data_IF_622537864191
#
_entry.id   IF_622537864191
#
_cell.length_a   1.000
_cell.length_b   1.000
_cell.length_c   1.000
_cell.angle_alpha   90.00
_cell.angle_beta   90.00
_cell.angle_gamma   90.00
#
_symmetry.space_group_name_H-M   'P 1'
#
loop_
_entity.id
_entity.type
_entity.pdbx_description
1 polymer ?
#
# COMPACT_ATOMS: atom_id res chain seq x y z
N UNK A 1 11.19 34.54 -36.00
CA UNK A 1 11.74 32.54 -34.94
C UNK A 1 12.21 31.68 -35.83
N UNK A 2 13.52 31.51 -36.39
CA UNK A 2 13.78 30.79 -37.07
C UNK A 2 15.65 30.53 -37.53
N UNK A 3 16.18 31.26 -36.45
CA UNK A 3 17.59 31.42 -36.23
C UNK A 3 18.58 30.83 -35.26
N UNK A 4 17.25 30.32 -34.13
CA UNK A 4 18.15 29.82 -32.97
C UNK A 4 17.85 28.66 -32.73
N UNK A 5 17.16 27.88 -33.80
CA UNK A 5 17.41 26.49 -33.80
C UNK A 5 18.94 25.38 -34.09
N UNK A 6 19.28 26.28 -35.50
CA UNK A 6 20.14 25.94 -36.41
C UNK A 6 21.28 26.05 -35.58
N UNK A 7 21.72 26.86 -34.75
CA UNK A 7 22.67 26.94 -33.75
C UNK A 7 23.00 26.51 -32.76
N UNK A 8 22.00 25.75 -31.72
CA UNK A 8 21.86 24.43 -31.46
C UNK A 8 22.54 23.35 -31.58
N UNK A 9 22.12 23.29 -32.99
CA UNK A 9 22.17 22.16 -34.22
C UNK A 9 24.05 22.03 -34.10
N UNK A 10 24.36 22.94 -34.95
CA UNK A 10 25.40 23.01 -35.55
C UNK A 10 26.98 23.09 -34.09
N UNK A 11 26.10 23.30 -32.92
CA UNK A 11 26.85 23.34 -31.86
C UNK A 11 27.23 22.22 -31.43
N UNK A 12 26.26 21.39 -31.32
CA UNK A 12 26.03 19.68 -30.74
C UNK A 12 26.96 18.94 -31.93
N UNK A 13 27.29 19.28 -33.34
CA UNK A 13 27.97 18.38 -34.50
C UNK A 13 29.23 18.67 -34.75
N UNK A 14 30.00 19.52 -33.53
CA UNK A 14 31.38 19.53 -33.54
C UNK A 14 32.25 18.95 -33.00
N UNK A 15 32.14 18.16 -31.56
CA UNK A 15 32.86 17.28 -31.12
C UNK A 15 33.28 16.19 -31.80
N UNK A 16 32.30 15.35 -32.97
CA UNK A 16 32.73 14.26 -33.91
C UNK A 16 34.14 14.50 -34.25
N UNK A 17 33.98 15.91 -35.29
CA UNK A 17 35.16 16.65 -36.39
C UNK A 17 36.83 16.74 -35.17
N UNK A 18 36.14 16.96 -33.83
CA UNK A 18 37.63 17.45 -32.93
C UNK A 18 38.40 15.85 -31.94
N UNK A 19 36.74 14.92 -32.09
CA UNK A 19 37.65 13.78 -31.78
C UNK A 19 38.51 12.95 -32.43
N UNK A 20 38.40 13.06 -33.80
CA UNK A 20 39.99 12.49 -34.68
C UNK A 20 41.08 13.43 -34.35
N UNK A 21 40.97 14.08 -34.45
CA UNK A 21 42.45 15.32 -33.98
C UNK A 21 43.28 15.41 -33.02
N UNK A 22 42.97 14.36 -31.75
CA UNK A 22 43.88 14.18 -30.92
C UNK A 22 44.43 15.38 -29.93
N UNK A 23 44.03 16.48 -29.66
CA UNK A 23 44.59 17.53 -29.00
C UNK A 23 44.09 18.54 -28.12
N UNK A 24 43.80 17.81 -26.74
CA UNK A 24 42.62 18.30 -25.76
C UNK A 24 42.87 19.80 -25.12
N UNK A 25 43.84 19.93 -25.16
CA UNK A 25 44.20 21.13 -23.47
C UNK A 25 44.33 22.36 -23.56
N UNK A 26 44.97 22.71 -24.96
CA UNK A 26 44.82 24.06 -25.10
C UNK A 26 43.44 25.05 -25.83
N UNK A 27 42.75 24.69 -26.26
CA UNK A 27 41.58 25.12 -27.12
C UNK A 27 40.74 25.49 -26.08
N UNK A 28 40.26 24.40 -25.13
CA UNK A 28 39.29 24.96 -24.07
C UNK A 28 39.20 26.32 -23.72
N UNK A 29 40.49 27.03 -23.40
CA UNK A 29 41.02 27.68 -22.47
C UNK A 29 40.90 29.31 -23.51
N UNK A 30 40.65 28.89 -24.99
CA UNK A 30 40.33 29.93 -25.87
C UNK A 30 39.03 30.42 -26.05
N UNK A 31 38.16 29.02 -25.76
CA UNK A 31 36.37 29.69 -25.92
C UNK A 31 36.11 30.43 -24.74
N UNK A 32 36.98 30.01 -23.52
CA UNK A 32 36.17 30.48 -22.24
C UNK A 32 36.31 32.24 -22.44
N UNK A 33 37.28 32.42 -22.80
CA UNK A 33 37.52 33.76 -23.00
C UNK A 33 36.77 34.30 -23.95
N UNK A 34 36.09 34.06 -25.24
CA UNK A 34 35.08 34.42 -25.94
C UNK A 34 33.43 34.54 -25.19
N UNK A 35 33.22 33.90 -24.77
CA UNK A 35 31.81 33.78 -23.61
C UNK A 35 31.89 34.61 -22.80
N UNK A 36 32.78 35.14 -21.94
CA UNK A 36 33.58 36.03 -21.15
C UNK A 36 33.16 37.53 -21.74
N UNK A 37 33.32 37.66 -22.87
CA UNK A 37 33.41 39.07 -23.86
C UNK A 37 32.11 39.41 -24.26
N UNK A 38 30.86 38.91 -24.34
CA UNK A 38 29.86 38.84 -24.84
C UNK A 38 28.93 39.37 -23.57
N UNK A 39 28.78 39.12 -21.96
CA UNK A 39 27.45 38.92 -21.20
C UNK A 39 27.67 40.62 -20.46
N UNK A 40 26.69 41.39 -21.11
CA UNK A 40 26.68 42.30 -19.95
C UNK A 40 25.53 41.89 -19.24
N UNK A 41 25.49 41.16 -18.84
CA UNK A 41 24.48 41.08 -17.25
C UNK A 41 25.08 40.04 -16.22
N UNK A 42 25.13 40.20 -15.31
CA UNK A 42 25.99 39.35 -14.41
C UNK A 42 25.36 38.23 -13.93
N UNK A 43 24.00 37.94 -14.04
CA UNK A 43 22.98 37.13 -13.19
C UNK A 43 22.91 35.83 -13.71
N UNK A 44 22.35 36.10 -14.70
CA UNK A 44 21.51 34.88 -15.95
C UNK A 44 22.66 34.16 -16.27
N UNK A 45 24.32 34.32 -16.01
CA UNK A 45 24.81 33.77 -16.83
C UNK A 45 25.04 32.34 -15.95
N UNK A 46 25.03 32.10 -14.75
CA UNK A 46 25.14 31.03 -13.84
C UNK A 46 24.35 29.85 -13.86
N UNK A 47 23.00 30.46 -13.87
CA UNK A 47 22.05 29.35 -13.68
C UNK A 47 22.11 29.02 -15.37
N UNK A 48 22.06 29.35 -16.73
CA UNK A 48 21.95 29.07 -18.16
C UNK A 48 23.53 28.03 -18.16
N UNK A 49 24.47 28.49 -17.31
CA UNK A 49 25.77 27.37 -17.39
C UNK A 49 25.72 26.04 -16.37
N UNK A 50 24.41 26.46 -15.86
CA UNK A 50 24.29 25.18 -14.82
C UNK A 50 23.31 24.03 -15.64
N UNK A 51 22.68 24.50 -16.05
CA UNK A 51 21.64 23.87 -17.07
C UNK A 51 22.23 23.44 -18.45
N UNK A 52 22.82 24.19 -18.87
CA UNK A 52 23.56 23.91 -20.07
C UNK A 52 25.02 22.76 -20.02
N UNK A 53 25.40 22.30 -18.85
CA UNK A 53 26.66 21.37 -18.25
C UNK A 53 25.55 20.40 -18.20
N UNK A 54 24.73 20.03 -17.70
CA UNK A 54 23.47 18.93 -17.45
C UNK A 54 23.39 18.36 -18.73
N UNK A 55 23.10 19.43 -19.91
CA UNK A 55 22.32 18.75 -21.53
C UNK A 55 23.43 18.48 -22.30
N UNK A 56 24.62 18.34 -21.97
CA UNK A 56 25.49 18.22 -23.17
C UNK A 56 26.59 17.34 -22.20
N UNK A 57 26.23 16.89 -21.16
CA UNK A 57 27.03 15.85 -20.72
C UNK A 57 26.75 13.77 -20.84
N UNK A 58 25.86 13.77 -21.89
CA UNK A 58 25.26 12.91 -22.11
C UNK A 58 25.16 12.32 -23.45
N UNK A 59 25.62 11.98 -24.46
CA UNK A 59 25.65 10.91 -25.17
C UNK A 59 25.95 9.73 -25.15
N UNK A 60 25.68 8.81 -24.18
CA UNK A 60 25.27 7.20 -23.36
C UNK A 60 24.41 7.42 -22.59
N UNK A 61 23.22 6.74 -23.82
CA UNK A 61 22.24 5.79 -22.88
C UNK A 61 21.41 6.20 -22.12
N UNK A 62 19.96 6.30 -23.15
CA UNK A 62 18.13 6.55 -22.36
C UNK A 62 18.04 5.08 -21.22
N UNK A 63 18.80 4.30 -21.75
CA UNK A 63 18.31 3.59 -20.39
C UNK A 63 19.17 3.85 -18.91
N UNK A 64 20.00 4.08 -18.93
CA UNK A 64 20.44 5.00 -17.49
C UNK A 64 19.19 5.82 -17.13
N UNK A 65 18.67 6.82 -17.61
CA UNK A 65 17.61 7.49 -17.35
C UNK A 65 16.16 6.45 -16.79
N UNK A 66 16.57 5.08 -17.64
CA UNK A 66 15.12 4.55 -17.48
C UNK A 66 15.59 3.83 -16.23
N UNK A 67 16.26 3.15 -15.66
CA UNK A 67 16.83 2.72 -14.35
C UNK A 67 16.57 3.85 -12.94
N UNK A 68 17.27 5.08 -13.60
CA UNK A 68 17.05 5.99 -12.22
C UNK A 68 15.08 6.31 -11.68
N UNK A 69 14.55 6.10 -12.70
CA UNK A 69 13.04 6.62 -13.13
C UNK A 69 12.40 5.64 -12.36
N UNK A 70 12.86 4.24 -12.41
CA UNK A 70 12.28 3.27 -11.72
C UNK A 70 12.64 3.11 -10.03
N UNK A 71 13.97 3.64 -9.54
CA UNK A 71 14.31 3.90 -8.44
C UNK A 71 13.28 5.16 -7.48
N UNK A 72 13.33 5.85 -7.99
CA UNK A 72 12.01 7.22 -7.78
C UNK A 72 11.15 6.36 -7.22
N UNK A 73 10.38 5.31 -8.60
CA UNK A 73 9.06 5.26 -8.47
C UNK A 73 9.25 4.31 -7.13
N UNK A 74 9.74 3.25 -6.90
CA UNK A 74 9.72 2.60 -5.75
C UNK A 74 9.74 3.55 -4.46
N UNK A 75 10.28 4.68 -4.30
CA UNK A 75 10.58 5.50 -3.41
C UNK A 75 8.96 5.97 -2.96
N UNK A 76 8.59 7.09 -3.69
CA UNK A 76 7.33 7.62 -4.04
C UNK A 76 6.60 6.32 -3.63
N UNK A 77 5.91 5.45 -4.51
CA UNK A 77 5.27 4.35 -4.12
C UNK A 77 5.27 3.66 -2.70
N UNK A 78 6.40 4.01 -2.31
CA UNK A 78 6.80 3.20 -0.85
C UNK A 78 6.10 4.28 0.24
N UNK A 79 6.25 5.55 0.38
CA UNK A 79 6.10 6.53 0.94
C UNK A 79 4.05 6.68 1.05
N UNK A 80 3.70 6.41 -0.59
CA UNK A 80 2.23 6.37 -0.46
C UNK A 80 2.05 5.76 0.12
N UNK A 81 1.84 4.52 0.00
CA UNK A 81 1.90 3.26 0.94
C UNK A 81 1.91 3.48 2.63
N UNK A 82 3.14 3.34 2.60
CA UNK A 82 3.05 3.65 4.19
C UNK A 82 2.77 4.80 4.67
N UNK A 83 2.44 6.14 4.45
CA UNK A 83 1.34 6.99 4.63
C UNK A 83 0.04 5.96 4.97
N UNK A 84 -1.01 5.99 4.07
CA UNK A 84 -2.07 5.31 3.94
C UNK A 84 -2.24 4.11 4.95
N UNK A 85 -1.46 3.11 5.05
CA UNK A 85 -1.47 2.09 6.32
C UNK A 85 -1.22 2.58 7.68
N UNK A 86 -0.60 3.36 7.84
CA UNK A 86 -0.49 4.21 9.13
C UNK A 86 -1.22 5.23 9.44
N UNK A 87 -2.57 5.33 8.38
CA UNK A 87 -3.70 6.04 8.81
C UNK A 87 -4.89 5.35 8.69
N UNK A 88 -4.87 4.12 7.74
CA UNK A 88 -6.08 3.18 7.91
C UNK A 88 -6.30 2.50 9.04
N UNK A 89 -5.13 2.18 9.27
CA UNK A 89 -4.88 0.74 10.82
C UNK A 89 -5.00 1.76 11.69
N UNK A 90 -4.51 2.68 12.45
CA UNK A 90 -5.38 3.38 13.65
C UNK A 90 -6.78 3.33 13.42
N UNK A 91 -6.65 4.10 12.21
CA UNK A 91 -8.71 4.16 12.06
C UNK A 91 -9.45 3.14 12.20
N UNK A 92 -8.83 1.57 11.90
CA UNK A 92 -9.41 0.64 11.96
C UNK A 92 -10.02 0.26 13.60
N UNK A 93 -8.35 0.54 14.44
CA UNK A 93 -8.49 0.03 15.39
C UNK A 93 -9.43 0.78 16.33
N UNK A 94 -9.40 1.95 16.00
CA UNK A 94 -9.72 3.18 16.57
C UNK A 94 -11.93 2.28 16.52
N UNK A 95 -12.03 2.43 15.31
CA UNK A 95 -14.01 1.91 15.09
C UNK A 95 -13.70 0.87 16.02
N UNK A 96 -12.70 -0.14 16.26
CA UNK A 96 -12.96 -1.75 16.80
C UNK A 96 -13.24 -1.50 18.34
N UNK A 97 -12.10 -0.82 19.02
CA UNK A 97 -11.68 -0.63 20.08
C UNK A 97 -12.81 0.03 20.65
N UNK A 98 -13.01 1.38 20.23
CA UNK A 98 -13.39 2.73 20.63
C UNK A 98 -15.04 2.19 20.23
N UNK A 99 -15.42 2.45 19.15
CA UNK A 99 -17.35 2.16 18.81
C UNK A 99 -17.49 1.30 19.07
N UNK A 100 -17.30 -0.32 18.44
CA UNK A 100 -17.44 -1.48 18.43
C UNK A 100 -16.77 -2.58 19.94
N UNK A 101 -16.75 -2.01 20.89
CA UNK A 101 -15.56 -2.62 22.01
C UNK A 101 -15.10 -4.11 21.48
N UNK A 102 -15.19 -4.67 20.46
CA UNK A 102 -15.07 -6.01 19.70
C UNK A 102 -13.12 -5.83 19.13
N UNK A 103 -12.34 -6.22 19.93
CA UNK A 103 -11.07 -6.34 19.84
C UNK A 103 -10.98 -7.62 19.58
N UNK A 104 -10.19 -8.36 18.83
CA UNK A 104 -10.50 -9.85 18.13
C UNK A 104 -8.62 -10.16 18.05
N UNK A 105 -8.61 -11.52 18.06
CA UNK A 105 -7.55 -12.09 17.27
C UNK A 105 -6.77 -11.45 16.29
N UNK A 106 -8.07 -10.86 15.10
CA UNK A 106 -8.09 -10.57 13.68
C UNK A 106 -7.11 -9.26 13.53
N UNK A 107 -7.25 -8.23 14.52
CA UNK A 107 -6.54 -7.18 15.15
C UNK A 107 -5.13 -7.17 15.50
N UNK A 108 -4.36 -8.02 16.40
CA UNK A 108 -3.40 -8.40 16.71
C UNK A 108 -2.52 -8.93 15.26
N UNK A 109 -3.45 -9.69 14.80
CA UNK A 109 -2.52 -10.22 13.50
C UNK A 109 -2.32 -8.90 12.54
N UNK A 110 -3.44 -8.10 12.69
CA UNK A 110 -3.40 -6.60 11.94
C UNK A 110 -1.61 -5.62 11.80
N UNK A 111 -1.64 -5.89 13.34
CA UNK A 111 -0.62 -4.88 13.93
C UNK A 111 0.71 -5.61 13.54
N UNK A 112 0.59 -7.04 14.03
CA UNK A 112 1.89 -7.68 13.58
C UNK A 112 2.03 -7.35 11.87
N UNK A 113 1.18 -7.36 11.16
CA UNK A 113 0.95 -7.16 9.64
C UNK A 113 1.54 -5.79 9.43
N UNK A 114 1.53 -4.28 10.14
CA UNK A 114 1.66 -3.65 10.27
C UNK A 114 2.65 -3.58 9.97
N UNK A 115 3.31 -4.02 11.13
CA UNK A 115 5.05 -3.36 11.66
C UNK A 115 5.71 -4.16 10.67
N UNK A 116 5.32 -5.36 9.96
CA UNK A 116 5.74 -5.85 9.18
C UNK A 116 6.16 -5.78 7.72
N UNK A 117 4.98 -5.05 7.30
CA UNK A 117 4.77 -4.04 6.05
C UNK A 117 5.57 -2.80 6.46
N UNK A 118 5.52 -2.36 7.32
CA UNK A 118 5.87 -0.82 7.66
C UNK A 118 7.97 -1.19 7.43
N UNK A 119 8.33 -2.14 7.95
CA UNK A 119 9.67 -2.56 7.73
C UNK A 119 10.20 -2.77 6.46
N UNK A 120 9.08 -3.43 5.18
CA UNK A 120 9.15 -3.76 4.10
C UNK A 120 9.48 -2.26 3.00
N UNK A 121 8.57 -1.36 3.79
CA UNK A 121 8.32 -0.20 3.02
C UNK A 121 9.11 0.95 3.27
N UNK A 122 10.24 0.71 4.36
CA UNK A 122 11.03 1.89 4.72
C UNK A 122 12.21 1.36 4.46
N UNK A 123 13.00 -0.03 4.03
CA UNK A 123 13.67 -0.21 3.54
C UNK A 123 14.40 -0.15 2.84
N UNK A 124 13.33 0.63 1.12
CA UNK A 124 14.08 1.56 0.18
C UNK A 124 13.91 2.56 0.23
N UNK A 125 13.83 3.04 1.71
CA UNK A 125 13.81 5.15 2.00
C UNK A 125 15.02 5.12 2.60
N UNK A 126 16.24 3.82 3.03
CA UNK A 126 17.14 4.24 3.94
C UNK A 126 18.41 4.67 2.90
N UNK A 127 18.77 5.58 2.50
CA UNK A 127 19.92 6.08 1.70
C UNK A 127 20.84 6.38 3.24
N UNK A 128 21.87 5.96 2.96
CA UNK A 128 22.67 5.57 1.41
C UNK A 128 23.20 3.79 1.34
N UNK A 129 22.19 3.22 2.95
CA UNK A 129 22.69 1.88 2.69
C UNK A 129 21.27 1.08 1.72
N UNK A 130 20.73 1.45 1.35
CA UNK A 130 19.58 0.77 0.16
C UNK A 130 19.39 1.99 -0.88
N UNK A 131 20.66 2.04 -1.38
CA UNK A 131 20.59 3.02 -2.75
C UNK A 131 19.80 2.40 -3.61
N UNK A 132 18.49 2.11 -3.59
CA UNK A 132 17.26 1.76 -5.04
C UNK A 132 17.58 3.02 -6.01
N UNK A 133 17.86 4.33 -5.68
CA UNK A 133 17.95 4.82 -6.69
C UNK A 133 19.53 5.53 -7.60
N UNK A 134 20.33 4.41 -7.25
CA UNK A 134 21.82 5.15 -7.48
C UNK A 134 21.94 3.72 -8.84
N UNK A 135 22.73 4.53 -10.24
CA UNK A 135 22.92 3.46 -11.56
C UNK A 135 23.57 2.53 -11.10
N UNK A 136 23.56 1.43 -11.59
CA UNK A 136 24.10 0.01 -11.48
C UNK A 136 25.77 0.14 -12.66
N UNK A 137 26.13 1.06 -13.08
CA UNK A 137 27.30 1.26 -13.43
C UNK A 137 27.80 2.02 -12.27
N UNK A 138 27.70 2.72 -11.29
CA UNK A 138 28.16 3.48 -9.88
C UNK A 138 28.30 2.53 -9.07
N UNK A 139 28.13 1.27 -8.59
CA UNK A 139 28.13 0.85 -7.70
C UNK A 139 29.39 0.11 -7.52
N UNK A 140 30.18 0.57 -6.39
CA UNK A 140 31.41 -0.12 -5.65
C UNK A 140 30.78 -1.67 -5.25
N UNK A 141 31.67 -2.52 -5.53
CA UNK A 141 31.17 -3.92 -5.29
C UNK A 141 30.64 -4.17 -4.07
N UNK A 142 31.18 -2.51 -2.69
CA UNK A 142 30.49 -3.15 -1.10
C UNK A 142 29.33 -2.46 -1.46
N UNK A 143 28.80 -1.25 -2.17
CA UNK A 143 27.45 -0.70 -2.51
C UNK A 143 26.27 -1.91 -3.13
N UNK A 144 26.54 -3.20 -3.72
CA UNK A 144 25.71 -3.89 -4.38
C UNK A 144 25.25 -4.74 -3.40
N UNK A 145 26.68 -5.20 -2.49
CA UNK A 145 26.12 -6.20 -1.33
C UNK A 145 25.18 -5.34 -0.43
N UNK A 146 25.32 -4.42 -0.17
CA UNK A 146 24.47 -3.43 1.00
C UNK A 146 22.95 -3.62 0.02
N UNK A 147 23.15 -3.12 -1.04
CA UNK A 147 21.80 -3.31 -1.98
C UNK A 147 21.26 -4.81 -1.83
N UNK A 148 21.20 -6.29 -2.21
CA UNK A 148 21.04 -7.33 -1.93
C UNK A 148 20.86 -7.84 -0.48
N UNK A 149 21.33 -7.09 0.52
CA UNK A 149 21.25 -7.60 2.18
C UNK A 149 19.36 -7.17 2.27
N UNK A 150 19.68 -5.36 1.47
CA UNK A 150 18.45 -4.91 1.62
C UNK A 150 17.11 -5.75 1.10
N UNK A 151 17.57 -5.87 -0.11
CA UNK A 151 16.48 -6.73 -1.07
C UNK A 151 16.14 -8.07 -0.14
N UNK A 152 17.12 -8.58 0.39
CA UNK A 152 16.75 -10.13 1.14
C UNK A 152 16.21 -9.96 2.08
N UNK A 153 16.35 -8.74 3.06
CA UNK A 153 15.80 -8.75 4.14
C UNK A 153 14.36 -8.04 4.00
N UNK A 154 13.79 -7.27 2.99
CA UNK A 154 12.50 -6.32 2.50
C UNK A 154 11.62 -8.08 1.57
N UNK A 155 12.49 -8.70 1.04
CA UNK A 155 11.62 -10.07 0.59
C UNK A 155 11.22 -10.94 1.69
N UNK A 156 11.98 -11.19 3.07
CA UNK A 156 11.63 -11.66 3.64
C UNK A 156 10.53 -10.91 5.17
N UNK A 157 10.56 -9.59 5.20
CA UNK A 157 9.55 -9.07 5.69
C UNK A 157 7.90 -8.73 4.95
N UNK A 158 8.39 -8.65 3.87
CA UNK A 158 7.31 -9.28 3.02
C UNK A 158 6.52 -10.08 3.14
N UNK A 159 7.02 -11.75 2.82
CA UNK A 159 6.21 -12.69 2.91
C UNK A 159 5.67 -12.70 4.49
N UNK A 160 6.66 -12.46 5.74
CA UNK A 160 5.25 -12.34 6.52
C UNK A 160 4.41 -10.98 6.71
N UNK A 161 4.68 -10.42 6.05
CA UNK A 161 3.29 -9.04 6.02
C UNK A 161 2.06 -9.63 5.43
N UNK A 162 2.40 -10.63 4.31
CA UNK A 162 1.65 -11.17 3.13
C UNK A 162 0.99 -12.26 3.76
N UNK A 163 1.74 -12.96 4.74
CA UNK A 163 1.06 -14.02 5.25
C UNK A 163 0.10 -13.59 6.58
N UNK A 164 0.71 -12.55 7.54
CA UNK A 164 -0.39 -12.12 8.55
C UNK A 164 -1.40 -11.53 8.33
N UNK A 165 -1.64 -10.46 7.25
CA UNK A 165 -2.23 -9.94 6.91
C UNK A 165 -3.48 -10.82 6.11
N UNK A 166 -3.22 -11.82 5.57
CA UNK A 166 -4.32 -13.24 4.99
C UNK A 166 -5.06 -13.76 6.20
N UNK A 167 -3.99 -14.02 7.66
CA UNK A 167 -4.27 -14.23 8.49
C UNK A 167 -5.17 -13.74 9.15
N UNK A 168 -5.11 -12.14 9.23
CA UNK A 168 -5.97 -11.34 10.05
C UNK A 168 -7.32 -11.17 9.33
N UNK A 169 -7.38 -11.30 8.23
CA UNK A 169 -8.56 -10.87 7.47
C UNK A 169 -9.53 -12.48 7.15
N UNK A 170 -8.95 -13.52 7.20
CA UNK A 170 -9.52 -14.26 7.37
C UNK A 170 -10.06 -14.83 8.67
N UNK A 171 -9.54 -14.40 9.42
CA UNK A 171 -10.18 -14.26 11.39
C UNK A 171 -11.22 -13.17 11.34
N UNK A 172 -11.13 -12.60 10.84
CA UNK A 172 -12.25 -11.36 10.81
C UNK A 172 -13.26 -11.79 9.68
N UNK A 173 -13.38 -12.62 9.15
CA UNK A 173 -14.50 -13.28 7.95
C UNK A 173 -15.18 -14.47 8.80
N UNK A 174 -14.15 -15.12 9.68
CA UNK A 174 -14.60 -16.25 10.41
C UNK A 174 -15.53 -15.93 11.76
N UNK A 175 -15.36 -14.40 11.87
CA UNK A 175 -16.39 -13.71 12.94
C UNK A 175 -17.55 -13.41 12.68
N UNK A 176 -17.78 -13.40 10.75
CA UNK A 176 -18.30 -12.38 10.66
C UNK A 176 -19.15 -13.85 9.63
N UNK A 177 -19.08 -15.05 9.65
CA UNK A 177 -20.13 -16.21 9.34
C UNK A 177 -20.82 -16.97 10.84
N UNK A 178 -21.74 -16.99 10.34
CA UNK A 178 -22.66 -17.92 11.40
C UNK A 178 -22.86 -19.56 11.01
N UNK A 179 -22.52 -19.68 9.82
CA UNK A 179 -22.52 -21.33 9.49
C UNK A 179 -21.05 -21.95 9.59
N UNK A 180 -21.60 -23.20 10.52
CA UNK A 180 -20.10 -24.04 10.53
C UNK A 180 -19.46 -24.57 9.24
N UNK A 181 -20.45 -24.69 8.42
CA UNK A 181 -19.78 -25.49 7.30
C UNK A 181 -18.92 -24.07 6.58
N UNK A 182 -19.25 -23.40 6.42
CA UNK A 182 -18.33 -21.87 5.96
C UNK A 182 -17.42 -21.49 6.65
N UNK A 183 -17.74 -21.53 8.38
CA UNK A 183 -16.35 -21.31 9.55
C UNK A 183 -15.16 -22.49 8.97
N UNK A 184 -15.46 -23.82 8.89
CA UNK A 184 -14.46 -24.96 8.95
C UNK A 184 -13.93 -24.89 7.33
N UNK A 185 -14.65 -24.16 6.28
CA UNK A 185 -13.42 -24.19 4.99
C UNK A 185 -12.73 -22.90 4.85
N UNK A 186 -12.92 -21.83 5.59
CA UNK A 186 -12.41 -20.45 6.08
C UNK A 186 -11.20 -21.14 6.44
N UNK A 187 -11.54 -21.80 7.45
CA UNK A 187 -9.93 -22.02 8.98
C UNK A 187 -9.10 -23.11 8.21
N UNK A 188 -9.91 -23.92 7.11
CA UNK A 188 -8.83 -24.87 6.48
C UNK A 188 -7.96 -24.07 5.17
N UNK A 189 -8.75 -23.65 4.42
CA UNK A 189 -8.01 -22.43 3.72
C UNK A 189 -6.77 -21.47 4.43
N UNK A 190 -7.16 -21.19 5.84
CA UNK A 190 -6.16 -20.37 6.56
C UNK A 190 -5.33 -21.18 6.82
N UNK A 191 -4.89 -22.42 7.36
CA UNK A 191 -4.33 -23.21 7.60
C UNK A 191 -3.04 -23.75 6.76
N UNK A 192 -3.44 -24.12 5.74
CA UNK A 192 -3.00 -24.08 4.58
C UNK A 192 -1.57 -23.44 3.81
N UNK A 193 -2.51 -21.86 3.65
CA UNK A 193 -2.27 -20.84 3.51
C UNK A 193 -0.81 -20.40 4.00
N UNK A 194 -1.10 -20.40 5.50
CA UNK A 194 -0.08 -20.05 6.65
C UNK A 194 0.68 -21.17 6.68
N UNK A 195 0.66 -22.58 6.41
CA UNK A 195 1.80 -23.67 6.78
C UNK A 195 2.70 -23.63 5.10
N UNK A 196 1.83 -22.71 3.53
CA UNK A 196 2.55 -22.82 2.72
C UNK A 196 3.39 -21.60 2.72
N UNK A 197 2.93 -20.26 3.19
CA UNK A 197 3.69 -19.32 3.73
C UNK A 197 5.14 -19.69 4.74
N UNK A 198 4.39 -20.01 5.53
CA UNK A 198 5.72 -20.50 6.61
C UNK A 198 7.09 -21.34 5.89
N UNK A 199 6.53 -22.39 5.06
CA UNK A 199 7.71 -23.38 4.54
C UNK A 199 8.68 -22.44 3.72
N UNK A 200 7.86 -20.97 3.17
CA UNK A 200 8.64 -20.54 1.55
C UNK A 200 9.14 -19.38 2.82
N UNK A 201 8.96 -18.80 3.95
CA UNK A 201 9.66 -18.09 4.48
C UNK A 201 10.92 -18.83 4.94
N UNK A 202 10.83 -19.88 5.36
CA UNK A 202 12.30 -21.11 5.90
C UNK A 202 13.02 -21.29 4.62
N UNK A 203 12.23 -21.38 3.66
CA UNK A 203 13.17 -21.96 2.28
C UNK A 203 13.85 -20.47 1.51
N UNK A 204 13.07 -19.41 2.09
CA UNK A 204 14.08 -18.29 1.72
C UNK A 204 14.78 -17.82 2.60
N UNK A 205 15.04 -17.92 3.51
CA UNK A 205 15.95 -17.62 4.89
C UNK A 205 17.64 -18.52 4.47
N UNK A 206 17.07 -19.59 4.27
CA UNK A 206 18.20 -20.97 4.04
C UNK A 206 18.64 -21.28 3.22
N UNK A 207 18.04 -20.09 1.52
CA UNK A 207 18.10 -20.30 0.12
C UNK A 207 19.90 -20.78 0.08
N UNK A 208 20.77 -20.00 0.66
CA UNK A 208 22.27 -20.17 0.56
C UNK A 208 22.84 -20.78 1.74
N UNK A 209 23.83 -21.16 1.79
CA UNK A 209 24.50 -22.35 2.65
C UNK A 209 26.37 -21.23 2.89
N UNK A 210 27.04 -20.59 3.71
CA UNK A 210 25.81 -20.14 4.56
C UNK A 210 24.94 -18.96 4.45
N UNK A 211 23.68 -18.54 4.91
CA UNK A 211 22.75 -17.51 4.58
C UNK A 211 23.59 -15.94 4.06
N UNK A 212 24.45 -15.39 4.55
CA UNK A 212 25.50 -14.10 3.71
C UNK A 212 25.87 -15.15 2.73
N UNK A 213 26.25 -15.99 1.95
CA UNK A 213 26.40 -15.81 0.77
C UNK A 213 25.66 -15.77 -0.22
N UNK A 214 24.27 -14.88 0.26
CA UNK A 214 23.43 -14.34 -0.75
C UNK A 214 23.76 -13.44 -1.04
N UNK A 215 24.33 -12.06 -0.39
CA UNK A 215 24.52 -10.79 -0.72
C UNK A 215 26.27 -10.96 -1.01
N UNK A 216 26.88 -11.69 0.03
CA UNK A 216 28.19 -11.57 -0.22
C UNK A 216 28.60 -12.37 -2.03
N UNK A 217 27.76 -12.95 -2.60
CA UNK A 217 27.73 -13.77 -3.45
C UNK A 217 28.94 -12.83 -4.90
N UNK A 218 28.35 -11.54 -4.73
CA UNK A 218 29.31 -10.55 -5.39
C UNK A 218 30.77 -10.16 -5.32
N UNK A 219 30.84 -10.11 -4.01
CA UNK A 219 32.22 -10.16 -3.19
C UNK A 219 33.46 -11.33 -3.62
N UNK A 220 32.49 -12.06 -3.12
CA UNK A 220 33.25 -13.28 -2.99
C UNK A 220 32.51 -14.45 -3.21
N UNK A 221 32.91 -14.47 -4.92
CA UNK A 221 31.92 -15.98 -5.20
C UNK A 221 32.36 -17.40 -5.16
N UNK A 222 33.37 -17.56 -3.87
CA UNK A 222 33.98 -18.90 -4.09
C UNK A 222 33.50 -19.05 -2.31
N UNK A 223 32.56 -18.24 -1.75
CA UNK A 223 32.82 -18.06 -0.27
C UNK A 223 31.32 -19.17 0.61
N UNK A 224 30.98 -19.98 -0.49
CA UNK A 224 29.35 -20.85 -0.48
C UNK A 224 28.65 -20.98 -1.54
N UNK A 225 27.52 -21.94 -1.50
CA UNK A 225 26.56 -22.04 -2.63
C UNK A 225 25.25 -21.59 -2.18
N UNK A 226 24.57 -21.29 -3.44
CA UNK A 226 23.09 -21.57 -3.29
C UNK A 226 22.30 -22.54 -3.86
N UNK A 227 21.09 -22.67 -3.55
CA UNK A 227 20.35 -23.31 -4.17
C UNK A 227 20.55 -23.27 -5.72
N UNK A 228 20.38 -24.62 -6.35
CA UNK A 228 20.01 -23.98 -8.15
C UNK A 228 19.40 -22.97 -8.36
N UNK A 229 19.46 -22.52 -9.29
CA UNK A 229 18.54 -21.44 -9.78
C UNK A 229 17.28 -22.05 -10.62
N UNK A 230 17.17 -22.69 -10.93
CA UNK A 230 16.00 -23.72 -11.67
C UNK A 230 15.11 -23.92 -10.33
N UNK A 231 15.61 -24.87 -9.04
CA UNK A 231 14.85 -24.97 -8.43
C UNK A 231 14.37 -23.73 -7.38
N UNK A 232 14.69 -22.52 -7.30
CA UNK A 232 14.99 -21.53 -7.08
C UNK A 232 13.83 -20.02 -7.51
N UNK A 233 13.70 -20.41 -9.06
CA UNK A 233 12.27 -20.13 -9.23
C UNK A 233 11.29 -21.01 -9.60
N UNK A 234 11.47 -21.83 -9.23
CA UNK A 234 10.12 -23.41 -9.60
C UNK A 234 9.16 -23.03 -7.91
N UNK A 235 10.41 -22.59 -7.02
CA UNK A 235 9.85 -22.47 -5.35
C UNK A 235 9.02 -20.85 -5.22
N UNK A 236 10.17 -20.23 -6.18
CA UNK A 236 8.61 -18.52 -6.43
C UNK A 236 7.64 -19.08 -6.93
N UNK A 237 7.59 -19.36 -8.59
CA UNK A 237 6.52 -19.94 -8.68
C UNK A 237 5.32 -20.38 -8.72
N UNK A 238 5.50 -21.02 -7.69
CA UNK A 238 4.66 -22.46 -7.13
C UNK A 238 3.95 -21.48 -5.68
N UNK A 239 5.15 -20.72 -5.06
CA UNK A 239 4.52 -19.51 -4.22
C UNK A 239 3.31 -18.69 -4.19
N UNK A 240 3.80 -17.74 -5.66
CA UNK A 240 3.41 -16.52 -6.42
C UNK A 240 1.61 -17.28 -6.71
N UNK A 241 2.05 -18.16 -7.17
CA UNK A 241 0.88 -19.09 -7.71
C UNK A 241 -0.49 -19.71 -6.20
N UNK A 242 0.34 -19.69 -5.11
CA UNK A 242 -1.03 -20.11 -4.14
C UNK A 242 -1.09 -19.04 -3.55
N UNK A 243 -0.47 -17.92 -3.67
CA UNK A 243 -0.35 -16.32 -3.03
C UNK A 243 -1.80 -15.85 -4.07
N UNK A 244 -1.80 -15.79 -5.26
CA UNK A 244 -2.36 -15.81 -6.53
C UNK A 244 -3.98 -16.36 -6.03
N UNK A 245 -4.24 -17.74 -5.79
CA UNK A 245 -5.34 -18.32 -5.35
C UNK A 245 -5.79 -17.74 -4.24
N UNK A 246 -4.64 -17.80 -3.08
CA UNK A 246 -5.58 -17.21 -1.96
C UNK A 246 -5.89 -15.69 -1.82
N UNK A 247 -5.15 -14.84 -2.90
CA UNK A 247 -6.12 -13.05 -2.65
C UNK A 247 -7.03 -13.30 -3.89
N UNK A 248 -7.15 -14.19 -4.39
CA UNK A 248 -8.96 -14.24 -5.26
C UNK A 248 -9.50 -14.82 -4.73
N UNK A 249 -9.33 -15.68 -3.77
CA UNK A 249 -10.28 -16.13 -3.11
C UNK A 249 -10.76 -15.49 -1.65
N UNK A 250 -10.04 -14.44 -1.31
CA UNK A 250 -9.78 -13.63 -0.38
C UNK A 250 -11.43 -12.70 -0.92
N UNK A 251 -11.02 -11.77 -1.86
CA UNK A 251 -11.54 -10.80 -2.89
C UNK A 251 -13.03 -11.75 -3.10
N UNK A 252 -12.89 -12.47 -3.31
CA UNK A 252 -14.07 -13.48 -3.42
C UNK A 252 -15.37 -13.58 -3.12
N UNK A 253 -14.56 -14.16 -1.65
CA UNK A 253 -15.47 -14.72 -0.67
C UNK A 253 -16.66 -13.88 0.37
N UNK A 254 -16.23 -12.44 0.37
CA UNK A 254 -17.10 -11.67 0.46
C UNK A 254 -18.39 -11.18 -0.08
N UNK A 255 -17.99 -11.32 -1.35
CA UNK A 255 -19.05 -11.62 -2.67
C UNK A 255 -19.92 -12.78 -2.35
N UNK A 256 -19.90 -13.57 -2.20
CA UNK A 256 -20.91 -14.86 -1.67
C UNK A 256 -21.62 -14.76 -0.44
N UNK A 257 -20.65 -14.11 0.78
CA UNK A 257 -21.48 -13.87 1.76
C UNK A 257 -22.34 -12.68 1.61
N UNK A 258 -22.38 -12.01 1.12
CA UNK A 258 -23.64 -10.57 0.99
C UNK A 258 -24.30 -10.64 -0.11
N UNK A 259 -24.23 -12.01 -1.27
CA UNK A 259 -25.25 -11.78 -2.20
C UNK A 259 -26.56 -12.04 -1.58
N UNK A 260 -26.78 -12.60 -0.76
CA UNK A 260 -28.10 -13.09 -0.68
C UNK A 260 -29.13 -12.00 0.66
N UNK A 261 -28.32 -10.68 0.52
CA UNK A 261 -28.24 -9.81 1.74
C UNK A 261 -29.20 -8.54 1.10
N UNK A 262 -30.27 -8.40 1.39
CA UNK A 262 -31.30 -7.10 0.66
C UNK A 262 -30.55 -6.43 1.67
N UNK A 263 -29.28 -5.43 0.29
CA UNK A 263 -28.85 -4.24 1.22
C UNK A 263 -29.46 -3.22 0.18
N UNK A 264 -29.25 -2.09 1.08
CA UNK A 264 -29.63 -0.71 0.41
C UNK A 264 -28.39 0.11 -0.64
N UNK A 265 -28.74 0.88 -1.83
CA UNK A 265 -27.85 1.05 -2.53
C UNK A 265 -26.38 1.81 -1.79
N UNK A 266 -26.17 2.68 -0.54
CA UNK A 266 -25.20 2.82 -0.18
C UNK A 266 -24.34 1.82 0.09
N UNK A 267 -24.55 1.02 0.88
CA UNK A 267 -23.89 0.14 1.38
C UNK A 267 -23.62 -0.87 0.45
N UNK A 268 -24.50 -0.88 -0.70
CA UNK A 268 -23.85 -1.83 -2.00
C UNK A 268 -22.56 -0.73 -2.22
N UNK A 269 -22.70 0.68 -2.79
CA UNK A 269 -21.67 1.23 -3.40
C UNK A 269 -19.93 1.11 -2.22
N UNK A 270 -20.58 1.32 -1.40
CA UNK A 270 -19.61 0.39 -0.18
C UNK A 270 -18.68 -0.66 -0.57
N UNK A 271 -19.47 -1.95 -0.40
CA UNK A 271 -19.36 -3.36 -0.61
C UNK A 271 -17.84 -3.34 -1.83
N UNK A 272 -18.71 -2.57 -3.23
CA UNK A 272 -18.33 -2.41 -4.47
C UNK A 272 -16.64 -1.79 -4.17
N UNK A 273 -16.49 -0.78 -3.30
CA UNK A 273 -15.21 -0.23 -3.43
C UNK A 273 -14.51 -0.81 -2.41
N UNK A 274 -14.74 -1.69 -1.39
CA UNK A 274 -13.89 -2.69 -0.65
C UNK A 274 -13.44 -3.84 -1.79
N UNK A 275 -14.53 -4.04 -2.29
CA UNK A 275 -14.09 -5.35 -3.02
C UNK A 275 -13.14 -5.09 -4.63
N UNK A 276 -12.79 -3.78 -5.15
CA UNK A 276 -11.98 -3.36 -6.01
C UNK A 276 -10.78 -3.18 -4.98
N UNK A 277 -10.96 -2.20 -4.01
CA UNK A 277 -9.39 -2.34 -3.60
C UNK A 277 -8.83 -3.75 -3.21
N UNK A 278 -9.31 -4.76 -2.71
CA UNK A 278 -9.50 -6.15 -2.39
C UNK A 278 -8.87 -7.24 -3.96
N UNK A 279 -9.46 -6.07 -5.03
CA UNK A 279 -8.70 -7.17 -5.93
C UNK A 279 -7.14 -6.78 -6.22
N UNK A 280 -6.71 -5.31 -6.03
CA UNK A 280 -5.59 -4.77 -6.21
C UNK A 280 -4.33 -5.80 -6.06
N UNK A 281 -4.18 -6.50 -4.80
CA UNK A 281 -3.18 -7.62 -4.68
C UNK A 281 -3.43 -8.76 -5.73
N UNK A 282 -4.83 -9.25 -5.91
CA UNK A 282 -4.26 -10.16 -7.04
C UNK A 282 -3.78 -9.79 -8.54
N UNK A 283 -4.10 -8.60 -9.25
CA UNK A 283 -2.94 -7.83 -10.08
C UNK A 283 -1.96 -7.90 -9.92
N UNK A 284 -1.44 -7.80 -8.71
CA UNK A 284 0.18 -7.12 -8.23
C UNK A 284 1.06 -8.46 -8.31
N UNK A 285 0.34 -9.79 -7.65
CA UNK A 285 0.92 -11.05 -8.13
C UNK A 285 0.31 -11.59 -9.38
N UNK A 286 -0.31 -11.36 -10.66
CA UNK A 286 -0.23 -11.51 -11.84
C UNK A 286 0.90 -11.24 -12.63
N UNK A 287 1.47 -9.97 -12.20
CA UNK A 287 2.04 -9.11 -12.81
C UNK A 287 3.87 -9.45 -11.88
N UNK A 288 3.63 -10.04 -11.06
CA UNK A 288 4.84 -10.56 -10.11
C UNK A 288 4.95 -11.85 -11.16
N UNK A 289 4.27 -12.83 -11.09
CA UNK A 289 4.28 -14.23 -11.84
C UNK A 289 4.73 -13.84 -13.35
N UNK A 290 4.28 -12.84 -14.04
CA UNK A 290 4.72 -12.95 -15.61
C UNK A 290 6.33 -12.03 -15.24
N UNK A 291 6.82 -11.22 -14.35
CA UNK A 291 8.12 -10.92 -14.04
C UNK A 291 8.71 -12.10 -13.69
N UNK A 292 8.69 -12.73 -13.20
CA UNK A 292 9.63 -13.99 -12.53
C UNK A 292 9.69 -15.23 -14.35
N UNK A 293 8.91 -15.27 -15.10
CA UNK A 293 8.92 -15.16 -15.94
C UNK A 293 10.05 -15.09 -17.17
N UNK A 294 9.67 -13.70 -16.78
CA UNK A 294 10.88 -12.77 -17.49
C UNK A 294 12.48 -12.54 -16.91
N UNK A 295 12.68 -13.25 -15.65
CA UNK A 295 13.91 -12.80 -14.73
C UNK A 295 14.45 -14.34 -15.52
N UNK A 296 13.76 -15.36 -15.82
CA UNK A 296 14.36 -16.79 -16.43
C UNK A 296 14.98 -16.87 -17.90
N UNK A 297 14.46 -15.46 -18.60
CA UNK A 297 14.62 -16.01 -19.91
C UNK A 297 16.03 -14.90 -20.09
N UNK A 298 16.47 -13.99 -19.18
CA UNK A 298 17.39 -12.77 -19.45
C UNK A 298 19.03 -12.81 -19.09
N UNK A 299 19.74 -12.48 -20.27
CA UNK A 299 20.88 -13.44 -19.19
C UNK A 299 21.96 -12.13 -19.12
N UNK A 300 21.50 -10.94 -19.01
CA UNK A 300 22.36 -9.49 -19.02
C UNK A 300 21.87 -9.27 -17.67
N UNK A 301 22.88 -8.69 -16.86
CA UNK A 301 23.09 -8.18 -15.36
C UNK A 301 21.94 -6.90 -15.28
N UNK A 302 22.04 -6.68 -16.14
CA UNK A 302 21.31 -4.73 -16.37
C UNK A 302 19.50 -4.95 -16.21
N UNK A 303 19.55 -5.50 -17.13
CA UNK A 303 18.33 -6.04 -17.55
C UNK A 303 17.50 -6.59 -16.03
N UNK A 304 18.17 -7.61 -15.70
CA UNK A 304 18.11 -8.02 -14.58
C UNK A 304 17.65 -7.37 -13.18
N UNK A 305 18.54 -6.19 -12.96
CA UNK A 305 18.36 -5.20 -11.66
C UNK A 305 17.27 -4.37 -12.03
N UNK A 306 16.30 -4.13 -13.67
CA UNK A 306 15.29 -4.03 -13.66
C UNK A 306 14.12 -4.55 -13.23
N UNK A 307 14.55 -5.67 -13.69
CA UNK A 307 13.46 -6.68 -13.34
C UNK A 307 13.07 -6.78 -11.70
N UNK A 308 14.33 -6.91 -11.08
CA UNK A 308 14.50 -6.85 -9.46
C UNK A 308 13.14 -5.71 -8.97
N UNK A 309 13.98 -4.23 -9.21
CA UNK A 309 13.23 -2.70 -9.15
C UNK A 309 11.28 -3.24 -8.94
N UNK A 310 11.26 -3.68 -10.62
CA UNK A 310 10.08 -3.75 -10.35
C UNK A 310 8.98 -4.76 -10.06
N UNK A 311 9.81 -5.99 -9.31
CA UNK A 311 8.91 -6.98 -8.50
C UNK A 311 8.91 -6.39 -7.37
N UNK A 312 10.09 -5.32 -6.76
CA UNK A 312 9.84 -4.92 -5.52
C UNK A 312 9.15 -3.48 -5.34
N UNK A 313 8.30 -2.68 -6.58
CA UNK A 313 7.35 -2.26 -6.48
C UNK A 313 5.78 -3.03 -6.62
N UNK A 314 5.27 -4.04 -6.65
CA UNK A 314 4.95 -5.11 -7.06
C UNK A 314 4.18 -5.44 -5.66
N UNK A 315 5.52 -5.79 -4.80
CA UNK A 315 5.69 -6.19 -3.74
C UNK A 315 5.04 -5.05 -2.65
N UNK A 316 5.54 -4.32 -2.83
CA UNK A 316 4.96 -2.73 -2.11
C UNK A 316 3.28 -2.71 -2.13
N UNK A 317 3.14 -2.50 -3.51
CA UNK A 317 1.61 -2.17 -3.73
C UNK A 317 0.31 -3.62 -3.25
N UNK A 318 1.06 -5.08 -3.24
CA UNK A 318 0.63 -5.66 -2.93
C UNK A 318 0.33 -6.41 -1.38
N UNK A 319 1.21 -5.52 -0.44
CA UNK A 319 1.43 -5.48 0.82
C UNK A 319 0.07 -4.47 1.44
N UNK A 320 0.94 -3.46 0.51
CA UNK A 320 0.31 -1.99 1.33
C UNK A 320 -1.35 -2.02 0.85
N UNK A 321 -2.03 -2.31 -0.36
CA UNK A 321 -3.24 -2.94 -0.59
C UNK A 321 -3.96 -3.59 -0.22
N UNK A 322 -3.28 -4.68 0.42
CA UNK A 322 -4.36 -5.98 1.20
C UNK A 322 -4.45 -5.29 2.42
N UNK A 323 -3.29 -4.51 2.81
CA UNK A 323 -3.64 -4.26 4.67
C UNK A 323 -4.84 -2.89 4.50
N UNK A 324 -5.08 -2.18 3.53
CA UNK A 324 -6.43 -1.07 3.55
C UNK A 324 -7.12 -1.56 3.11
N UNK A 325 -7.21 -2.64 1.98
CA UNK A 325 -8.35 -3.38 1.78
C UNK A 325 -8.79 -4.16 3.19
N UNK A 326 -8.24 -5.14 3.99
CA UNK A 326 -8.66 -5.77 4.38
C UNK A 326 -9.38 -4.41 6.43
N UNK A 327 -8.32 -3.15 6.32
CA UNK A 327 -8.87 -1.82 6.93
C UNK A 327 -9.81 -1.50 6.65
N UNK A 328 -10.45 -1.29 5.76
CA UNK A 328 -11.45 -0.54 4.82
C UNK A 328 -12.89 -1.65 4.84
N UNK A 329 -12.32 -3.24 5.39
CA UNK A 329 -13.98 -3.71 5.36
C UNK A 329 -14.64 -3.55 7.32
N UNK A 330 -13.56 -2.95 8.21
CA UNK A 330 -14.12 -2.44 8.92
C UNK A 330 -14.82 -1.02 9.26
N UNK A 331 -14.15 -0.17 8.85
CA UNK A 331 -14.91 1.03 8.45
C UNK A 331 -16.39 1.51 7.34
N UNK A 332 -17.05 0.43 7.25
CA UNK A 332 -18.58 0.59 6.84
C UNK A 332 -19.27 1.74 7.98
N UNK A 333 -19.39 1.68 9.64
CA UNK A 333 -19.90 1.95 10.38
C UNK A 333 -19.66 3.54 10.40
N UNK A 334 -18.20 4.00 10.25
CA UNK A 334 -18.00 5.34 10.40
C UNK A 334 -18.33 6.45 8.65
N UNK A 335 -18.32 5.64 7.54
CA UNK A 335 -19.43 5.98 6.86
C UNK A 335 -20.43 6.53 6.75
N UNK A 336 -21.39 5.42 7.49
CA UNK A 336 -22.28 5.92 7.76
C UNK A 336 -22.86 7.17 8.45
N UNK A 337 -21.91 7.17 9.75
CA UNK A 337 -21.70 8.39 10.59
C UNK A 337 -21.13 9.40 9.94
N UNK A 338 -20.27 9.93 9.12
CA UNK A 338 -19.64 10.68 8.18
C UNK A 338 -20.53 11.27 7.59
N UNK A 339 -21.17 10.45 7.13
CA UNK A 339 -22.96 10.90 6.20
C UNK A 339 -23.46 11.18 6.41
N UNK A 340 -24.21 10.73 7.71
CA UNK A 340 -24.93 11.55 8.57
C UNK A 340 -24.65 12.95 9.24
N UNK A 341 -23.55 12.95 9.37
CA UNK A 341 -23.36 14.59 9.95
C UNK A 341 -22.95 15.72 9.25
N UNK A 342 -22.70 15.25 7.79
CA UNK A 342 -22.62 16.21 6.81
C UNK A 342 -23.96 16.23 5.93
N UNK A 343 -25.25 15.30 6.42
CA UNK A 343 -26.44 15.79 6.19
C UNK A 343 -27.11 16.59 6.71
N UNK A 344 -26.84 16.51 8.08
CA UNK A 344 -27.11 17.58 9.00
C UNK A 344 -26.20 18.84 8.95
N UNK A 345 -24.81 18.79 8.98
CA UNK A 345 -24.96 20.17 8.26
C UNK A 345 -24.90 20.86 7.23
N UNK A 346 -25.31 20.22 6.03
CA UNK A 346 -26.19 20.68 5.37
C UNK A 346 -27.33 21.46 5.45
N UNK A 347 -28.06 20.44 6.08
CA UNK A 347 -29.84 20.98 6.21
C UNK A 347 -29.78 22.08 7.33
N UNK A 348 -28.45 21.98 8.39
CA UNK A 348 -27.94 23.48 9.29
C UNK A 348 -27.76 24.37 8.30
N UNK A 349 -27.09 24.72 7.50
CA UNK A 349 -26.83 25.65 6.13
C UNK A 349 -28.12 26.21 5.59
N UNK A 350 -29.01 25.11 5.31
CA UNK A 350 -30.39 25.61 4.42
C UNK A 350 -31.28 26.34 5.52
N UNK A 351 -31.48 26.11 6.27
CA UNK A 351 -32.18 26.88 7.79
C UNK A 351 -31.46 28.49 7.71
N UNK A 352 -30.40 29.00 7.62
CA UNK A 352 -30.15 29.96 7.67
C UNK A 352 -29.81 31.23 6.36
N UNK A 353 -30.23 30.11 5.63
CA UNK A 353 -31.05 31.57 4.40
C UNK A 353 -32.14 31.86 3.83
N UNK A 354 -33.09 32.20 5.55
CA UNK A 354 -34.29 32.38 4.30
C UNK A 354 -34.74 33.56 5.85
N UNK A 355 -35.09 34.32 6.49
CA UNK A 355 -35.70 35.12 7.01
C UNK A 355 -35.01 36.60 6.28
N UNK A 356 -35.78 37.06 5.57
CA UNK A 356 -36.20 38.63 5.26
C UNK A 356 -37.64 38.76 4.62
N UNK A 357 -38.15 39.12 5.98
CA UNK A 357 -39.28 40.31 5.60
C UNK A 357 -40.72 39.39 5.67
N UNK A 358 -41.56 38.78 6.48
CA UNK A 358 -42.88 40.12 6.42
C UNK A 358 -43.65 40.48 8.01
N UNK A 359 -43.08 41.54 8.87
CA UNK A 359 -43.85 41.37 9.42
C UNK A 359 -45.34 41.54 9.35
N UNK A 360 -46.52 40.73 10.15
CA UNK A 360 -47.90 40.94 10.73
C UNK A 360 -48.26 40.37 11.94
N UNK A 361 -48.54 41.52 13.07
CA UNK A 361 -48.64 41.24 14.29
C UNK A 361 -50.08 40.45 14.32
N UNK A 362 -50.73 39.95 15.68
CA UNK A 362 -51.64 39.48 16.15
C UNK A 362 -51.96 37.84 16.72
N UNK A 363 -52.07 38.30 18.25
CA UNK A 363 -51.50 38.18 19.56
C UNK A 363 -51.37 37.71 20.32
N UNK A 364 -50.91 37.75 21.87
CA UNK A 364 -50.48 36.50 22.82
C UNK A 364 -52.14 35.66 23.12
N UNK A 365 -51.53 34.12 23.53
CA UNK A 365 -52.34 33.91 24.34
C UNK A 365 -51.35 32.97 25.19
N UNK A 366 -51.23 33.42 26.72
CA UNK A 366 -50.92 32.45 27.80
C UNK A 366 -51.58 30.89 27.66
N UNK A 367 -49.99 30.13 27.69
CA UNK A 367 -49.99 29.21 28.70
C UNK A 367 -48.67 28.64 29.12
N UNK A 368 -48.94 28.69 30.23
CA UNK A 368 -47.48 28.39 31.73
C UNK A 368 -47.15 27.16 31.67
N UNK A 369 -45.51 27.93 31.58
CA UNK A 369 -44.43 26.18 32.36
C UNK A 369 -44.82 25.74 33.67
N UNK A 370 -45.02 25.18 33.97
CA UNK A 370 -44.31 24.86 35.12
C UNK A 370 -42.85 23.59 34.92
N UNK A 371 -41.84 24.19 35.60
CA UNK A 371 -40.57 23.63 36.37
C UNK A 371 -41.04 22.59 37.13
N UNK A 372 -39.93 21.43 37.05
CA UNK A 372 -40.12 20.38 38.50
C UNK A 372 -41.25 19.98 38.21
N UNK A 373 -40.71 18.37 38.19
CA UNK A 373 -41.07 16.95 38.51
C UNK A 373 -40.25 16.18 38.83
N UNK A 374 -39.71 16.38 40.65
CA UNK A 374 -39.32 15.75 41.48
C UNK A 374 -39.08 14.18 41.15
N UNK A 375 -38.24 13.47 41.81
CA UNK A 375 -38.48 12.04 42.39
C UNK A 375 -39.75 11.16 42.43
N UNK A 376 -40.27 11.56 42.91
CA UNK A 376 -41.48 10.47 43.23
C UNK A 376 -42.46 9.46 41.67
N UNK A 377 -41.95 10.07 40.76
CA UNK A 377 -42.63 9.13 39.08
C UNK A 377 -42.03 7.79 39.56
N UNK A 378 -41.10 7.60 40.11
CA UNK A 378 -40.62 6.02 39.94
C UNK A 378 -41.01 4.77 40.80
N UNK A 379 -41.67 5.05 42.04
CA UNK A 379 -42.50 4.44 43.24
C UNK A 379 -43.88 3.73 42.51
N UNK A 380 -44.06 3.95 41.63
CA UNK A 380 -45.64 4.03 40.98
C UNK A 380 -45.98 2.96 39.75
N UNK A 381 -44.65 2.51 39.13
CA UNK A 381 -44.64 1.36 38.07
C UNK A 381 -44.09 0.01 38.93
N UNK A 382 -43.72 0.04 39.91
CA UNK A 382 -43.51 -1.19 40.42
C UNK A 382 -44.66 -1.91 41.05
N UNK A 383 -45.29 -1.33 41.55
CA UNK A 383 -46.88 -2.22 41.70
C UNK A 383 -47.67 -2.56 40.95
N UNK A 384 -47.48 -2.30 39.09
CA UNK A 384 -48.51 -2.46 38.35
C UNK A 384 -48.19 -4.00 37.14
N UNK A 385 -46.51 -4.28 37.85
CA UNK A 385 -46.13 -5.69 37.24
C UNK A 385 -46.05 -6.93 37.57
N UNK A 386 -46.69 -6.76 39.26
CA UNK A 386 -46.83 -7.63 40.35
C UNK A 386 -48.18 -8.57 40.09
N UNK A 387 -48.96 -7.96 39.48
CA UNK A 387 -50.05 -8.39 39.45
C UNK A 387 -50.73 -8.93 38.29
N UNK A 388 -49.63 -9.15 36.71
CA UNK A 388 -50.36 -9.34 35.67
C UNK A 388 -49.32 -10.82 35.16
N UNK A 389 -48.54 -11.43 36.10
CA UNK A 389 -47.67 -12.64 35.96
C UNK A 389 -48.46 -13.45 36.87
N UNK A 390 -49.35 -13.61 37.48
CA UNK A 390 -50.05 -14.41 37.94
C UNK A 390 -51.37 -15.38 37.46
N UNK A 391 -51.15 -14.90 36.28
CA UNK A 391 -52.70 -15.42 35.47
C UNK A 391 -52.32 -16.55 34.33
N UNK A 392 -51.27 -17.27 34.29
CA UNK A 392 -50.62 -18.07 33.28
C UNK A 392 -49.59 -19.49 33.53
N UNK A 393 -49.73 -19.48 34.69
CA UNK A 393 -48.92 -20.58 35.59
C UNK A 393 -50.18 -20.99 36.25
N UNK A 394 -51.33 -22.02 35.37
CA UNK A 394 -52.96 -22.78 36.02
C UNK A 394 -52.94 -23.45 34.85
N UNK A 395 -52.47 -24.27 33.63
CA UNK A 395 -52.94 -25.19 33.04
C UNK A 395 -52.17 -26.09 32.56
N UNK A 396 -52.01 -27.60 32.51
CA UNK A 396 -51.59 -28.61 31.85
C UNK A 396 -50.19 -29.11 32.52
N UNK A 397 -50.54 -29.80 33.70
CA UNK A 397 -49.36 -31.41 33.01
C UNK A 397 -50.59 -32.18 33.91
N UNK A 398 -50.99 -33.14 32.71
CA UNK A 398 -51.36 -34.64 33.70
C UNK A 398 -51.56 -35.26 31.62
N UNK A 399 -51.06 -36.90 31.58
CA UNK A 399 -51.32 -37.73 30.74
C UNK A 399 -50.15 -37.90 29.51
N UNK A 400 -50.12 -39.35 29.91
CA UNK A 400 -49.21 -40.59 29.00
C UNK A 400 -47.74 -40.52 29.02
#
# INVERSE_FOLDING_TARGET
MGSQGQISEALCSLPESLAQSGKPKIEISRQSRLIRSRSTRGDDAIEAAGIFHYACLSPTDGRVTAMDRRGVLVYDVSIVFLALIWVMVPLRLYVRIGMKRAFGYDDFFLILSLIFCSTHLILPLCEPVCNVRADVTTFSPGGMEDNLRCFFVGQLFYVLASGTIKISFCFSLYRLLVTRWKQLFVCGIMIVVSIIGLFYFFWLLFQCNPVAYFWQRVTNPGGGSCLVPTTMVGAVYAHAVVMLLSDTFLAVLPIFIVKDLQMGWKSKLSVVGILAIGSLPSVATIVRITLIRSLEKQPRAFDFLGLVVDFVIWSVVEAGASIIAVSATALRPLATKISLVSSLEFSRERQTGFTTGTHKDIPLNTFDIPRSISHEAILADEERQGSSNSVYTAHEGHEA
#
